data_IF_032213392335
#
_entry.id   IF_032213392335
#
_cell.length_a   1.000
_cell.length_b   1.000
_cell.length_c   1.000
_cell.angle_alpha   90.00
_cell.angle_beta   90.00
_cell.angle_gamma   90.00
#
_symmetry.space_group_name_H-M   'P 1'
#
loop_
_entity.id
_entity.type
_entity.pdbx_description
1 polymer ?
#
# COMPACT_ATOMS: atom_id res chain seq x y z
N UNK A 1 -24.49 55.57 -2.16
CA UNK A 1 -24.56 54.28 -2.48
C UNK A 1 -23.23 53.71 -1.72
N UNK A 2 -21.98 54.61 -1.50
CA UNK A 2 -21.15 53.79 -0.99
C UNK A 2 -20.99 53.61 0.49
N UNK A 3 -21.76 54.83 0.98
CA UNK A 3 -21.57 54.64 2.62
C UNK A 3 -22.28 53.14 3.00
N UNK A 4 -23.83 53.00 2.41
CA UNK A 4 -24.33 52.30 2.82
C UNK A 4 -23.73 50.88 2.87
N UNK A 5 -23.02 50.29 2.02
CA UNK A 5 -21.98 49.49 1.70
C UNK A 5 -20.84 49.17 2.88
N UNK A 6 -19.96 50.29 3.17
CA UNK A 6 -19.81 50.17 4.48
C UNK A 6 -20.21 49.98 5.77
N UNK A 7 -21.57 50.33 5.97
CA UNK A 7 -22.63 50.27 7.20
C UNK A 7 -21.99 48.61 7.07
N UNK A 8 -22.98 48.29 5.73
CA UNK A 8 -23.26 46.53 5.92
C UNK A 8 -22.24 45.44 6.14
N UNK A 9 -21.01 46.01 5.58
CA UNK A 9 -19.49 45.34 5.97
C UNK A 9 -19.45 45.47 7.16
N UNK A 10 -19.68 46.46 7.70
CA UNK A 10 -19.11 46.79 9.49
C UNK A 10 -20.24 45.56 10.53
N UNK A 11 -21.77 45.51 9.56
CA UNK A 11 -22.80 45.09 10.26
C UNK A 11 -22.57 43.56 10.18
N UNK A 12 -21.80 42.87 8.91
CA UNK A 12 -21.69 41.44 8.53
C UNK A 12 -20.22 41.11 9.57
N UNK A 13 -19.33 42.10 9.95
CA UNK A 13 -18.09 41.97 10.47
C UNK A 13 -18.89 41.60 11.74
N UNK A 14 -19.39 42.55 12.65
CA UNK A 14 -20.30 42.33 13.75
C UNK A 14 -20.41 41.05 14.20
N UNK A 15 -21.61 40.53 13.05
CA UNK A 15 -22.13 39.23 13.05
C UNK A 15 -21.14 37.96 13.23
N UNK A 16 -20.20 38.34 12.19
CA UNK A 16 -18.82 36.71 12.67
C UNK A 16 -18.44 36.78 13.88
N UNK A 17 -17.91 37.94 14.51
CA UNK A 17 -17.58 38.24 16.04
C UNK A 17 -18.65 37.86 17.49
N UNK A 18 -19.79 37.70 16.76
CA UNK A 18 -21.07 37.37 17.60
C UNK A 18 -20.95 35.83 17.77
N UNK A 19 -20.92 35.34 16.37
CA UNK A 19 -20.79 33.59 15.98
C UNK A 19 -19.56 33.73 16.82
N UNK A 20 -18.60 33.39 16.32
CA UNK A 20 -17.21 32.99 17.21
C UNK A 20 -17.14 33.45 18.37
N UNK A 21 -17.56 34.00 19.28
CA UNK A 21 -17.90 34.61 20.63
C UNK A 21 -18.99 33.37 21.16
N UNK A 22 -19.86 33.50 20.84
CA UNK A 22 -20.79 31.87 21.20
C UNK A 22 -19.97 30.68 20.64
N UNK A 23 -19.13 30.77 19.48
CA UNK A 23 -18.49 29.35 20.02
C UNK A 23 -17.81 29.31 21.28
N UNK A 24 -16.86 30.33 21.29
CA UNK A 24 -16.26 30.16 22.61
C UNK A 24 -16.80 29.71 24.12
N UNK A 25 -17.94 30.79 24.36
CA UNK A 25 -18.84 30.53 25.41
C UNK A 25 -19.25 28.80 25.34
N UNK A 26 -19.61 28.43 24.15
CA UNK A 26 -20.26 26.63 24.48
C UNK A 26 -18.88 26.05 24.57
N UNK A 27 -17.68 26.31 24.51
CA UNK A 27 -16.25 25.59 24.60
C UNK A 27 -15.90 25.28 26.28
N UNK A 28 -16.12 26.50 26.77
CA UNK A 28 -15.37 26.93 28.19
C UNK A 28 -16.47 25.76 29.51
N UNK A 29 -18.08 25.81 28.93
CA UNK A 29 -18.91 24.51 29.83
C UNK A 29 -18.57 23.44 30.12
N UNK A 30 -17.79 23.26 29.21
CA UNK A 30 -17.37 21.26 29.41
C UNK A 30 -16.39 21.10 29.94
N UNK A 31 -15.65 22.15 30.88
CA UNK A 31 -14.27 21.92 31.14
C UNK A 31 -14.78 22.23 32.66
N UNK A 32 -15.54 22.90 33.29
CA UNK A 32 -16.38 23.10 34.65
C UNK A 32 -17.30 21.99 35.28
N UNK A 33 -17.15 20.83 34.50
CA UNK A 33 -17.84 19.63 35.32
C UNK A 33 -17.02 18.39 36.09
N UNK A 34 -15.69 18.57 35.57
CA UNK A 34 -15.18 17.68 36.50
C UNK A 34 -14.01 18.18 37.55
N UNK A 35 -14.43 19.25 38.21
CA UNK A 35 -13.66 19.57 39.51
C UNK A 35 -14.50 19.76 40.54
N UNK A 36 -15.09 18.60 40.96
CA UNK A 36 -15.46 18.60 42.89
C UNK A 36 -15.62 16.48 42.74
N UNK A 37 -14.59 16.39 43.75
CA UNK A 37 -14.56 15.34 45.01
C UNK A 37 -13.31 15.27 45.33
N UNK A 38 -12.98 15.95 46.31
CA UNK A 38 -11.29 15.50 47.39
C UNK A 38 -11.65 14.44 48.25
N UNK A 39 -10.72 14.32 48.83
CA UNK A 39 -10.59 14.22 50.29
C UNK A 39 -9.14 13.96 50.12
N UNK A 40 -8.51 14.88 51.28
CA UNK A 40 -7.40 15.38 52.17
C UNK A 40 -6.79 13.95 52.71
N UNK A 41 -5.60 13.96 52.53
CA UNK A 41 -4.74 13.59 53.66
C UNK A 41 -3.68 13.87 53.68
N UNK A 42 -3.04 13.81 54.48
CA UNK A 42 -1.90 15.03 55.09
C UNK A 42 -0.05 14.07 55.36
N UNK A 43 0.99 15.08 54.95
CA UNK A 43 2.23 15.13 55.29
C UNK A 43 2.24 14.04 56.71
N UNK A 44 3.37 13.07 56.38
CA UNK A 44 4.06 12.72 57.49
C UNK A 44 5.63 11.74 57.15
N UNK A 45 6.91 12.40 57.47
CA UNK A 45 7.94 12.52 56.90
C UNK A 45 8.82 11.20 57.90
N UNK A 46 9.35 9.84 56.80
CA UNK A 46 10.58 9.09 57.31
C UNK A 46 10.47 8.80 58.33
N UNK A 47 10.72 6.88 58.84
CA UNK A 47 11.98 6.07 58.81
C UNK A 47 11.32 4.67 58.45
N UNK A 48 12.09 4.05 57.84
CA UNK A 48 13.08 2.69 57.88
C UNK A 48 11.66 1.54 58.25
N UNK A 49 11.88 0.80 57.05
CA UNK A 49 11.39 -0.32 57.08
C UNK A 49 11.70 -1.17 55.71
N UNK A 50 13.21 -1.29 55.32
CA UNK A 50 13.23 -2.13 53.85
C UNK A 50 12.53 -3.44 53.64
N UNK A 51 11.41 -4.01 53.44
CA UNK A 51 11.18 -4.98 53.28
C UNK A 51 9.76 -5.68 52.63
N UNK A 52 8.83 -4.62 52.67
CA UNK A 52 7.37 -5.32 51.89
C UNK A 52 7.17 -4.23 51.24
N UNK A 53 7.37 -4.19 50.04
CA UNK A 53 6.87 -3.64 48.35
C UNK A 53 5.95 -5.41 47.46
N UNK A 54 5.23 -5.54 48.54
CA UNK A 54 4.89 -6.18 47.86
C UNK A 54 2.98 -6.54 48.48
N UNK A 55 1.87 -6.19 47.88
CA UNK A 55 0.77 -5.72 48.25
C UNK A 55 0.02 -4.69 48.41
N UNK A 56 0.11 -3.47 47.84
CA UNK A 56 -0.61 -2.79 48.12
C UNK A 56 -1.84 -3.32 46.83
N UNK A 57 -2.46 -3.66 47.50
CA UNK A 57 -3.50 -4.16 46.59
C UNK A 57 -4.14 -3.33 45.26
N UNK A 58 -3.76 -3.68 44.21
CA UNK A 58 -4.81 -3.21 43.34
C UNK A 58 -5.70 -4.08 42.80
N UNK A 59 -6.91 -3.98 43.24
CA UNK A 59 -8.28 -4.80 42.71
C UNK A 59 -8.07 -5.74 42.21
N UNK A 60 -7.44 -6.13 41.47
CA UNK A 60 -7.53 -6.94 40.12
C UNK A 60 -7.00 -8.67 40.80
N UNK A 61 -8.06 -9.19 40.66
CA UNK A 61 -7.65 -10.80 41.27
C UNK A 61 -7.68 -11.45 39.50
N UNK A 62 -6.78 -12.44 40.13
CA UNK A 62 -6.42 -13.55 38.56
C UNK A 62 -7.85 -14.65 38.94
N UNK A 63 -8.52 -14.68 37.77
CA UNK A 63 -9.59 -16.12 38.34
C UNK A 63 -9.47 -16.54 36.74
N UNK A 64 -10.24 -18.30 37.12
CA UNK A 64 -9.91 -19.27 36.33
C UNK A 64 -12.02 -19.04 35.74
N UNK A 65 -11.97 -18.96 34.64
CA UNK A 65 -13.20 -18.99 33.90
C UNK A 65 -13.22 -20.12 33.11
N UNK A 66 -14.48 -20.64 33.04
CA UNK A 66 -14.27 -22.15 32.54
C UNK A 66 -15.92 -21.79 31.56
N UNK A 67 -15.19 -22.23 30.44
CA UNK A 67 -15.77 -21.78 29.06
C UNK A 67 -16.88 -23.46 28.80
N UNK A 68 -18.08 -23.00 28.83
CA UNK A 68 -19.02 -24.21 28.55
C UNK A 68 -18.52 -25.15 29.15
N UNK A 69 -18.15 -25.50 30.01
CA UNK A 69 -18.07 -26.71 31.00
C UNK A 69 -16.97 -27.85 29.80
N UNK A 70 -16.00 -26.86 29.15
CA UNK A 70 -15.11 -27.75 28.10
C UNK A 70 -13.68 -27.65 28.62
N UNK A 71 -13.12 -26.44 28.88
CA UNK A 71 -11.86 -25.85 29.06
C UNK A 71 -11.92 -24.22 29.93
N UNK A 72 -10.70 -24.05 30.51
CA UNK A 72 -10.15 -22.85 31.27
C UNK A 72 -9.99 -21.67 30.69
N UNK A 73 -9.76 -20.48 31.08
CA UNK A 73 -9.23 -19.31 30.38
C UNK A 73 -8.71 -18.66 31.36
N UNK A 74 -7.59 -18.25 31.90
CA UNK A 74 -7.30 -17.00 32.52
C UNK A 74 -7.69 -15.58 32.20
N UNK A 75 -8.49 -15.17 33.53
CA UNK A 75 -9.34 -14.08 33.66
C UNK A 75 -8.97 -12.88 34.56
N UNK A 76 -9.35 -11.93 34.62
CA UNK A 76 -9.44 -10.74 35.51
C UNK A 76 -10.86 -10.50 36.00
N UNK A 77 -10.54 -10.23 37.59
CA UNK A 77 -12.07 -9.89 38.09
C UNK A 77 -11.57 -8.73 38.77
N UNK A 78 -12.22 -7.59 38.67
CA UNK A 78 -12.35 -6.37 39.83
C UNK A 78 -13.36 -5.92 40.80
N UNK A 79 -13.55 -6.46 41.82
CA UNK A 79 -14.87 -6.26 42.53
C UNK A 79 -15.63 -7.39 42.12
N UNK A 80 -17.02 -7.27 41.41
CA UNK A 80 -18.18 -7.73 40.23
C UNK A 80 -17.50 -7.95 39.28
N UNK A 81 -16.84 -7.35 38.57
CA UNK A 81 -16.76 -7.00 37.32
C UNK A 81 -15.60 -8.60 36.71
N UNK A 82 -16.04 -9.04 35.57
CA UNK A 82 -15.18 -9.93 35.05
C UNK A 82 -14.54 -9.67 33.84
N UNK A 83 -13.31 -9.86 33.44
CA UNK A 83 -12.73 -9.43 32.34
C UNK A 83 -12.10 -10.96 31.78
N UNK A 84 -12.58 -10.75 30.51
CA UNK A 84 -12.07 -11.81 29.53
C UNK A 84 -10.66 -11.61 28.71
N UNK A 85 -9.83 -12.37 28.14
CA UNK A 85 -8.83 -11.83 27.50
C UNK A 85 -9.28 -12.11 26.20
N UNK A 86 -9.02 -11.08 25.38
CA UNK A 86 -9.14 -10.45 23.55
C UNK A 86 -8.74 -11.85 23.16
N UNK A 87 -7.35 -12.35 23.73
CA UNK A 87 -7.10 -13.61 22.62
C UNK A 87 -7.85 -14.51 22.47
N UNK A 88 -8.93 -14.96 23.58
CA UNK A 88 -9.82 -15.72 23.92
C UNK A 88 -11.57 -15.19 22.72
N UNK A 89 -11.68 -14.16 22.98
CA UNK A 89 -12.84 -13.39 22.31
C UNK A 89 -12.45 -13.35 21.10
N UNK A 90 -11.48 -13.29 20.19
CA UNK A 90 -11.19 -13.13 19.17
C UNK A 90 -11.21 -14.28 18.22
N UNK A 91 -10.99 -15.19 18.89
CA UNK A 91 -10.90 -17.20 18.44
C UNK A 91 -12.37 -17.44 18.51
N UNK A 92 -12.75 -16.88 19.49
CA UNK A 92 -14.24 -17.60 19.90
C UNK A 92 -15.41 -17.07 19.55
N UNK A 93 -15.17 -15.49 19.27
CA UNK A 93 -16.60 -15.01 18.56
C UNK A 93 -16.77 -14.66 17.18
N UNK A 94 -14.86 -14.63 16.64
CA UNK A 94 -14.51 -14.04 15.22
C UNK A 94 -14.48 -13.16 15.06
N UNK A 95 -14.47 -12.09 16.29
CA UNK A 95 -14.07 -10.58 15.86
C UNK A 95 -12.59 -10.28 16.13
N UNK A 96 -12.73 -8.83 15.72
CA UNK A 96 -11.12 -8.19 15.35
C UNK A 96 -11.10 -7.15 16.28
N UNK A 97 -9.58 -6.88 16.67
CA UNK A 97 -9.30 -6.13 17.32
C UNK A 97 -7.67 -5.76 17.44
N UNK A 98 -7.41 -4.37 17.38
CA UNK A 98 -5.64 -4.06 17.51
C UNK A 98 -5.95 -3.18 18.21
N UNK A 99 -4.49 -2.96 19.20
CA UNK A 99 -3.90 -1.47 19.32
C UNK A 99 -3.36 -0.47 18.63
N UNK A 100 -3.82 0.32 18.43
CA UNK A 100 -4.09 2.01 18.02
C UNK A 100 -3.12 2.77 18.76
N UNK A 101 -2.32 3.23 18.39
CA UNK A 101 -1.64 4.76 18.72
C UNK A 101 -1.96 6.32 18.32
N UNK A 102 -3.10 7.18 19.56
CA UNK A 102 -3.75 8.15 18.67
C UNK A 102 -2.45 9.34 19.47
N UNK A 103 -2.71 10.47 19.39
CA UNK A 103 -1.46 11.26 19.71
C UNK A 103 -1.19 10.81 21.48
N UNK A 104 -0.26 10.21 20.74
CA UNK A 104 0.21 9.06 22.14
C UNK A 104 -0.29 8.41 22.90
N UNK A 105 -1.86 8.40 22.82
CA UNK A 105 -2.45 7.39 23.51
C UNK A 105 -2.63 6.45 23.00
N UNK A 106 -2.38 4.73 23.22
CA UNK A 106 -2.88 3.58 22.96
C UNK A 106 -4.36 3.38 23.14
N UNK A 107 -5.30 3.64 22.39
CA UNK A 107 -6.39 3.13 22.48
C UNK A 107 -7.17 1.53 22.09
N UNK A 108 -7.95 0.25 22.13
CA UNK A 108 -8.05 -0.68 21.53
C UNK A 108 -9.02 -0.49 20.75
N UNK A 109 -9.08 -0.84 19.62
CA UNK A 109 -10.23 -0.95 18.66
C UNK A 109 -10.80 -1.98 18.46
N UNK A 110 -11.91 -2.18 18.53
CA UNK A 110 -12.89 -3.53 18.65
C UNK A 110 -13.63 -3.50 17.13
N UNK A 111 -13.73 -4.07 16.17
CA UNK A 111 -14.96 -4.65 15.05
C UNK A 111 -15.25 -5.88 15.16
N UNK A 112 -16.09 -5.78 14.51
CA UNK A 112 -16.78 -7.00 14.24
C UNK A 112 -16.88 -7.84 13.20
N UNK A 113 -16.12 -6.65 12.60
CA UNK A 113 -15.90 -7.37 11.33
C UNK A 113 -14.46 -6.92 10.13
N UNK A 114 -14.24 -7.31 9.30
CA UNK A 114 -12.83 -6.64 8.58
C UNK A 114 -13.10 -5.44 7.05
N UNK A 115 -14.30 -6.07 6.58
CA UNK A 115 -14.62 -5.46 5.52
C UNK A 115 -15.34 -4.14 5.65
N UNK A 116 -15.14 -3.34 4.62
CA UNK A 116 -15.90 -1.81 4.70
C UNK A 116 -16.58 -2.07 3.25
N UNK A 117 -18.13 -0.98 3.61
CA UNK A 117 -19.05 -1.16 2.51
C UNK A 117 -18.69 0.11 1.72
N UNK A 118 -18.77 -0.41 0.12
CA UNK A 118 -18.30 0.78 -0.66
C UNK A 118 -19.38 1.96 -0.92
N UNK A 119 -19.45 3.05 -0.32
CA UNK A 119 -20.30 3.79 -0.81
C UNK A 119 -20.39 4.24 -2.39
N UNK A 120 -21.54 4.12 -3.12
CA UNK A 120 -21.68 4.39 -4.48
C UNK A 120 -21.86 6.00 -4.43
N UNK A 121 -20.81 6.61 -5.60
CA UNK A 121 -20.95 7.89 -5.44
C UNK A 121 -21.74 8.29 -6.63
N UNK A 122 -22.83 7.43 -6.93
CA UNK A 122 -23.55 7.67 -8.01
C UNK A 122 -24.32 6.60 -8.33
N UNK A 123 -25.17 7.07 -9.74
CA UNK A 123 -25.65 5.72 -10.14
C UNK A 123 -24.78 4.90 -11.31
N UNK A 124 -24.97 3.22 -11.69
CA UNK A 124 -23.83 2.72 -12.10
C UNK A 124 -24.61 3.04 -13.08
N UNK A 125 -23.35 2.99 -14.04
CA UNK A 125 -22.86 3.55 -15.53
C UNK A 125 -22.00 2.39 -16.03
N UNK A 126 -22.48 1.65 -17.01
CA UNK A 126 -21.59 0.46 -17.63
C UNK A 126 -19.59 1.27 -18.58
N UNK A 127 -20.33 2.84 -18.47
CA UNK A 127 -18.92 2.71 -19.31
C UNK A 127 -17.94 3.77 -18.24
N UNK A 128 -18.60 3.97 -16.73
CA UNK A 128 -17.66 4.61 -15.63
C UNK A 128 -17.14 3.47 -14.98
N UNK A 129 -16.62 3.49 -13.78
CA UNK A 129 -15.96 2.74 -12.44
C UNK A 129 -16.45 1.54 -12.14
N UNK A 130 -16.63 0.49 -12.66
CA UNK A 130 -16.63 -1.17 -12.33
C UNK A 130 -16.94 -1.14 -10.39
N UNK A 131 -18.04 -0.93 -9.74
CA UNK A 131 -18.26 -1.24 -8.54
C UNK A 131 -17.30 -0.25 -7.91
N UNK A 132 -16.44 -1.46 -7.04
CA UNK A 132 -15.31 -0.57 -6.25
C UNK A 132 -14.15 -0.61 -6.81
N UNK A 133 -13.73 -1.28 -7.93
CA UNK A 133 -12.48 -1.93 -8.19
C UNK A 133 -11.52 -0.99 -8.61
N UNK A 134 -11.69 0.41 -8.61
CA UNK A 134 -10.64 1.62 -8.41
C UNK A 134 -9.55 1.40 -7.40
N UNK A 135 -10.19 0.45 -6.16
CA UNK A 135 -9.60 0.04 -4.98
C UNK A 135 -9.08 -1.37 -5.26
N UNK A 136 -9.39 -2.16 -6.38
CA UNK A 136 -8.88 -3.23 -6.79
C UNK A 136 -6.98 -3.20 -6.69
N UNK A 137 -6.54 -4.24 -6.21
CA UNK A 137 -4.96 -4.62 -6.71
C UNK A 137 -4.89 -6.39 -6.67
N UNK A 138 -5.15 -6.56 -8.10
CA UNK A 138 -5.62 -7.87 -8.65
C UNK A 138 -4.11 -8.47 -8.55
N UNK A 139 -2.83 -7.86 -9.21
CA UNK A 139 -1.46 -8.48 -8.98
C UNK A 139 -1.08 -8.52 -7.73
N UNK A 140 -1.34 -8.04 -6.84
CA UNK A 140 -0.78 -8.08 -5.20
C UNK A 140 -1.71 -9.27 -4.40
N UNK A 141 -2.64 -10.03 -4.95
CA UNK A 141 -3.05 -11.47 -4.52
C UNK A 141 -2.02 -12.41 -4.20
N UNK A 142 -1.78 -13.27 -3.77
CA UNK A 142 -1.05 -14.53 -3.42
C UNK A 142 -1.23 -15.55 -4.21
N UNK A 143 -2.77 -15.54 -4.82
CA UNK A 143 -3.27 -16.39 -6.40
C UNK A 143 -3.02 -15.64 -7.47
N UNK A 144 -2.42 -14.99 -7.53
CA UNK A 144 -1.64 -14.25 -9.14
C UNK A 144 0.12 -14.89 -9.15
N UNK A 145 0.30 -15.92 -9.44
CA UNK A 145 1.84 -16.22 -9.67
C UNK A 145 2.59 -15.33 -10.56
N UNK A 146 2.31 -14.26 -11.82
CA UNK A 146 2.52 -14.23 -12.08
C UNK A 146 1.75 -13.20 -13.49
N UNK A 147 2.59 -11.70 -13.98
CA UNK A 147 1.55 -11.33 -15.22
C UNK A 147 2.38 -12.05 -15.97
N UNK A 148 1.73 -12.71 -17.04
CA UNK A 148 2.12 -12.95 -18.21
C UNK A 148 3.01 -12.11 -19.23
N UNK A 149 3.95 -12.14 -19.37
CA UNK A 149 4.76 -11.36 -20.74
C UNK A 149 4.45 -11.42 -21.78
N UNK A 150 3.93 -12.41 -22.13
CA UNK A 150 3.64 -13.10 -23.38
C UNK A 150 2.24 -11.79 -23.87
N UNK A 151 1.05 -12.39 -22.47
CA UNK A 151 -0.45 -12.46 -22.56
C UNK A 151 -0.36 -11.05 -22.10
N UNK A 152 0.41 -10.11 -21.44
CA UNK A 152 -0.07 -9.00 -20.66
C UNK A 152 -0.77 -9.32 -19.74
N UNK A 153 -0.84 -10.22 -18.50
CA UNK A 153 -2.39 -10.65 -18.33
C UNK A 153 -1.80 -11.69 -16.72
N UNK A 154 -2.94 -11.68 -15.65
CA UNK A 154 -2.20 -12.44 -14.61
C UNK A 154 -2.57 -14.10 -14.95
N UNK A 155 -1.57 -14.92 -14.67
CA UNK A 155 -1.78 -16.30 -14.20
C UNK A 155 -2.15 -16.53 -12.80
N UNK A 156 -2.83 -17.23 -12.98
CA UNK A 156 -3.09 -17.70 -11.21
C UNK A 156 -2.78 -19.05 -10.76
N UNK A 157 -2.78 -18.85 -9.42
CA UNK A 157 -2.13 -20.40 -9.07
C UNK A 157 -3.71 -21.05 -7.50
N UNK A 158 -4.84 -20.50 -7.76
CA UNK A 158 -5.88 -20.41 -6.78
C UNK A 158 -6.30 -21.81 -6.35
N UNK A 159 -6.24 -22.94 -7.75
CA UNK A 159 -6.68 -24.09 -7.93
C UNK A 159 -5.49 -25.01 -8.15
N UNK A 160 -4.61 -24.50 -8.84
CA UNK A 160 -3.19 -25.39 -9.50
C UNK A 160 -1.82 -24.77 -9.07
N UNK A 161 -0.99 -25.09 -8.91
CA UNK A 161 0.27 -24.55 -8.50
C UNK A 161 0.97 -24.80 -9.62
N UNK A 162 1.04 -25.26 -10.70
CA UNK A 162 1.56 -24.91 -12.33
C UNK A 162 0.96 -23.29 -13.08
N UNK A 163 -0.04 -23.07 -12.47
CA UNK A 163 -0.12 -22.01 -12.82
C UNK A 163 -1.32 -21.62 -14.25
N UNK A 164 -2.05 -20.86 -14.14
CA UNK A 164 -3.32 -21.23 -15.70
C UNK A 164 -4.02 -19.82 -15.65
N UNK A 165 -3.94 -19.72 -16.65
CA UNK A 165 -5.15 -18.29 -17.47
C UNK A 165 -6.22 -18.62 -16.82
N UNK A 166 -6.96 -17.66 -15.87
CA UNK A 166 -8.03 -17.43 -15.09
C UNK A 166 -9.08 -16.24 -15.34
N UNK A 167 -10.33 -16.47 -16.53
CA UNK A 167 -11.14 -15.56 -16.99
C UNK A 167 -11.11 -14.42 -15.97
N UNK A 168 -11.72 -14.96 -15.17
CA UNK A 168 -12.58 -14.11 -13.63
C UNK A 168 -11.31 -13.09 -13.36
N UNK A 169 -10.37 -13.58 -13.01
CA UNK A 169 -9.21 -12.63 -12.86
C UNK A 169 -8.73 -12.22 -13.22
N UNK A 170 -8.31 -12.57 -14.72
CA UNK A 170 -7.89 -11.50 -16.20
C UNK A 170 -9.13 -10.25 -16.20
N UNK A 171 -10.43 -10.82 -16.42
CA UNK A 171 -11.23 -9.47 -15.90
C UNK A 171 -11.46 -8.65 -15.15
N UNK A 172 -10.86 -9.40 -13.95
CA UNK A 172 -11.07 -8.46 -12.40
C UNK A 172 -9.82 -7.19 -12.79
N UNK A 173 -8.43 -8.29 -13.42
CA UNK A 173 -7.41 -7.27 -13.27
C UNK A 173 -7.87 -6.15 -14.45
N UNK A 174 -8.30 -6.30 -15.71
CA UNK A 174 -8.42 -4.94 -16.50
C UNK A 174 -9.47 -4.51 -15.90
N UNK A 175 -10.65 -4.75 -15.23
CA UNK A 175 -11.47 -3.49 -14.69
C UNK A 175 -11.30 -2.86 -13.41
N UNK A 176 -10.35 -3.31 -12.77
CA UNK A 176 -9.78 -2.71 -12.00
C UNK A 176 -8.78 -1.47 -12.54
N UNK A 177 -7.79 -1.77 -13.55
CA UNK A 177 -6.95 -1.09 -14.15
C UNK A 177 -7.65 0.01 -14.97
N UNK A 178 -8.93 -0.48 -15.48
CA UNK A 178 -9.68 0.91 -16.24
C UNK A 178 -10.09 1.38 -15.31
N UNK A 179 -11.04 1.12 -14.25
CA UNK A 179 -11.06 1.75 -12.87
C UNK A 179 -10.40 3.47 -12.22
N UNK A 180 -9.35 2.58 -12.39
CA UNK A 180 -8.04 3.71 -11.66
C UNK A 180 -7.78 4.57 -13.11
N UNK A 181 -7.93 4.47 -14.43
CA UNK A 181 -7.65 5.29 -15.17
C UNK A 181 -8.46 6.13 -14.92
N UNK A 182 -9.53 6.00 -14.52
CA UNK A 182 -10.98 6.94 -14.40
C UNK A 182 -10.72 7.73 -13.18
N UNK A 183 -10.08 7.41 -12.09
CA UNK A 183 -9.62 7.65 -10.67
C UNK A 183 -8.68 8.49 -10.49
N UNK A 184 -7.67 8.35 -10.85
CA UNK A 184 -6.53 8.60 -10.56
C UNK A 184 -5.75 9.55 -11.33
N UNK A 185 -4.97 10.56 -11.06
CA UNK A 185 -4.55 11.53 -11.93
C UNK A 185 -3.82 10.78 -12.76
N UNK A 186 -3.42 11.76 -13.93
CA UNK A 186 -2.66 11.11 -15.38
C UNK A 186 -1.05 10.48 -14.72
N UNK A 187 -0.68 9.62 -14.98
CA UNK A 187 0.79 9.08 -14.57
C UNK A 187 1.88 10.10 -14.88
N UNK A 188 3.04 10.66 -14.81
CA UNK A 188 4.32 11.44 -15.15
C UNK A 188 4.62 9.91 -15.69
N UNK A 189 5.19 10.63 -17.42
CA UNK A 189 5.78 10.04 -18.27
C UNK A 189 6.98 10.81 -18.74
N UNK A 190 8.21 10.12 -18.41
CA UNK A 190 9.53 10.46 -19.04
C UNK A 190 9.87 9.92 -19.94
N UNK A 191 10.03 9.72 -21.69
CA UNK A 191 10.72 9.76 -22.65
C UNK A 191 11.91 9.14 -22.19
N UNK A 192 12.60 7.95 -22.30
CA UNK A 192 13.81 7.88 -22.30
C UNK A 192 14.87 8.00 -23.07
N UNK A 193 14.30 7.41 -24.60
CA UNK A 193 15.04 7.42 -26.30
C UNK A 193 13.35 7.62 -27.06
N UNK A 194 13.64 8.30 -28.12
CA UNK A 194 12.63 7.85 -29.06
C UNK A 194 13.01 7.91 -30.54
N UNK A 195 14.30 7.57 -30.77
CA UNK A 195 15.04 7.68 -31.97
C UNK A 195 15.57 8.88 -32.33
N UNK A 196 14.51 10.29 -32.09
CA UNK A 196 14.61 11.38 -32.91
C UNK A 196 15.46 12.55 -32.14
N UNK A 197 14.59 12.83 -30.78
CA UNK A 197 14.48 14.31 -29.92
C UNK A 197 15.29 14.01 -28.98
N UNK A 198 15.22 12.66 -28.23
CA UNK A 198 15.80 12.18 -27.31
C UNK A 198 16.78 10.96 -27.07
N UNK A 199 17.74 11.35 -27.29
CA UNK A 199 18.55 10.21 -27.67
C UNK A 199 19.23 10.06 -25.96
N UNK A 200 19.12 8.85 -25.96
CA UNK A 200 19.64 7.67 -24.62
C UNK A 200 21.59 7.82 -24.56
N UNK A 201 22.23 8.17 -23.87
CA UNK A 201 23.77 7.85 -23.77
C UNK A 201 23.60 6.35 -23.47
N UNK A 202 23.59 5.03 -25.05
CA UNK A 202 24.23 4.00 -24.64
C UNK A 202 25.45 3.46 -24.27
N UNK A 203 25.79 2.82 -23.69
CA UNK A 203 27.33 2.27 -23.21
C UNK A 203 27.19 0.93 -23.60
N UNK A 204 28.49 0.86 -24.40
CA UNK A 204 29.20 -0.52 -24.80
C UNK A 204 29.71 -1.47 -24.02
N UNK A 205 29.93 -2.30 -23.88
CA UNK A 205 30.57 -3.46 -23.39
C UNK A 205 31.09 -4.54 -23.74
N UNK A 206 32.40 -4.64 -23.77
CA UNK A 206 32.78 -5.77 -25.02
C UNK A 206 33.18 -4.92 -26.15
N UNK A 207 34.44 -5.58 -27.32
CA UNK A 207 34.39 -5.32 -28.63
C UNK A 207 33.24 -5.80 -29.67
N UNK A 208 32.76 -6.89 -29.24
CA UNK A 208 31.66 -7.05 -29.96
C UNK A 208 29.95 -6.29 -30.11
N UNK A 209 30.16 -5.48 -29.12
CA UNK A 209 28.99 -4.73 -28.79
C UNK A 209 28.65 -3.66 -29.52
N UNK A 210 27.92 -3.73 -30.81
CA UNK A 210 27.68 -2.08 -31.28
C UNK A 210 26.35 -2.07 -31.07
N UNK A 211 25.67 -0.40 -31.47
CA UNK A 211 24.37 -0.01 -31.74
C UNK A 211 24.51 0.65 -32.69
N UNK A 212 23.36 1.07 -33.47
CA UNK A 212 23.50 2.09 -34.42
C UNK A 212 21.92 3.13 -34.48
N UNK A 213 21.20 3.97 -34.67
CA UNK A 213 20.09 4.36 -35.05
C UNK A 213 19.80 4.06 -36.61
N UNK A 214 19.02 3.61 -36.64
CA UNK A 214 18.41 3.09 -37.65
C UNK A 214 17.24 3.72 -38.15
N UNK A 215 16.58 3.88 -39.57
CA UNK A 215 15.36 4.10 -39.94
C UNK A 215 14.96 2.87 -40.18
N UNK A 216 13.89 2.51 -39.69
CA UNK A 216 12.91 1.26 -39.82
C UNK A 216 12.50 0.71 -41.22
N UNK A 217 12.72 -0.23 -41.84
CA UNK A 217 12.21 -0.66 -42.74
C UNK A 217 10.52 -0.44 -43.31
N UNK A 218 10.38 0.36 -44.03
CA UNK A 218 8.81 0.75 -44.29
C UNK A 218 8.06 1.42 -43.22
N UNK A 219 8.89 2.45 -42.21
CA UNK A 219 8.75 3.63 -41.54
C UNK A 219 9.33 4.82 -41.61
N UNK A 220 9.04 5.79 -40.92
CA UNK A 220 9.78 7.06 -40.82
C UNK A 220 10.19 7.04 -39.49
N UNK A 221 9.75 5.36 -38.65
CA UNK A 221 10.39 5.94 -37.45
C UNK A 221 12.16 5.64 -36.94
N UNK A 222 12.76 6.10 -36.34
CA UNK A 222 13.95 5.81 -36.45
C UNK A 222 14.05 4.65 -34.66
N UNK A 223 14.79 3.67 -35.07
CA UNK A 223 14.92 2.66 -34.08
C UNK A 223 16.51 2.51 -34.06
N UNK A 224 16.99 1.99 -32.45
CA UNK A 224 17.96 1.86 -32.30
C UNK A 224 18.07 0.20 -31.99
N UNK A 225 18.89 -0.14 -33.20
CA UNK A 225 19.47 -1.36 -33.49
C UNK A 225 20.66 -1.86 -32.87
N UNK A 226 20.50 -2.94 -32.31
CA UNK A 226 21.64 -3.28 -31.32
C UNK A 226 22.41 -4.48 -31.59
N UNK A 227 23.54 -5.10 -31.51
CA UNK A 227 24.02 -6.48 -31.59
C UNK A 227 24.90 -6.28 -30.86
N UNK A 228 25.11 -7.81 -30.25
CA UNK A 228 26.08 -8.69 -28.91
C UNK A 228 26.40 -9.60 -29.58
N UNK A 229 27.14 -10.14 -29.17
CA UNK A 229 28.07 -11.86 -29.05
C UNK A 229 27.19 -12.13 -28.14
N UNK A 230 26.51 -13.27 -27.84
CA UNK A 230 25.61 -14.29 -26.57
C UNK A 230 26.80 -14.25 -25.66
N UNK A 231 28.01 -13.70 -25.44
CA UNK A 231 29.20 -13.67 -24.43
C UNK A 231 28.61 -13.09 -23.19
N UNK A 232 28.62 -13.52 -22.31
CA UNK A 232 28.76 -12.22 -21.27
C UNK A 232 29.31 -10.98 -20.76
N UNK A 233 30.13 -10.65 -21.68
CA UNK A 233 31.27 -9.45 -21.42
C UNK A 233 30.60 -8.37 -22.74
N UNK A 234 29.48 -9.07 -23.65
CA UNK A 234 29.15 -7.85 -25.20
C UNK A 234 28.08 -7.57 -23.92
N UNK A 235 27.35 -6.55 -24.16
CA UNK A 235 26.43 -5.90 -23.84
C UNK A 235 26.18 -4.41 -23.91
N UNK A 236 24.88 -4.01 -24.14
CA UNK A 236 24.77 -2.89 -24.48
C UNK A 236 23.24 -2.41 -23.34
N UNK A 237 23.84 -1.46 -22.40
CA UNK A 237 23.29 -1.24 -21.36
C UNK A 237 22.77 0.67 -21.15
N UNK A 238 22.03 0.82 -20.57
CA UNK A 238 21.53 2.06 -19.94
C UNK A 238 21.80 2.44 -18.70
N UNK A 239 22.17 3.54 -18.29
CA UNK A 239 21.89 3.85 -16.42
C UNK A 239 20.98 4.36 -16.77
N UNK A 240 19.83 3.82 -15.82
CA UNK A 240 18.77 4.63 -15.54
C UNK A 240 19.29 4.93 -13.67
N UNK A 241 18.48 6.16 -13.67
CA UNK A 241 18.15 6.89 -12.06
C UNK A 241 16.99 6.78 -11.51
N UNK A 242 16.19 6.22 -11.46
CA UNK A 242 14.95 6.19 -11.46
C UNK A 242 14.38 5.70 -9.81
N UNK A 243 14.01 6.26 -8.97
CA UNK A 243 13.41 5.93 -7.80
C UNK A 243 11.90 6.10 -7.43
N UNK A 244 10.99 6.17 -8.37
CA UNK A 244 9.59 7.02 -8.02
C UNK A 244 8.90 6.13 -8.68
N UNK A 245 8.84 5.77 -10.04
CA UNK A 245 8.21 5.54 -11.36
C UNK A 245 8.92 4.21 -11.61
N UNK A 246 8.17 3.28 -11.63
CA UNK A 246 8.61 1.79 -11.77
C UNK A 246 7.87 0.81 -13.09
N UNK A 247 7.14 1.49 -13.65
CA UNK A 247 6.77 1.24 -15.06
C UNK A 247 7.39 1.27 -16.20
N UNK A 248 8.09 0.63 -16.95
CA UNK A 248 8.91 0.78 -17.71
C UNK A 248 8.16 -0.04 -19.25
N UNK A 249 8.35 1.29 -20.08
CA UNK A 249 7.50 0.89 -21.20
C UNK A 249 8.64 1.12 -22.71
N UNK A 250 8.46 -0.07 -23.49
CA UNK A 250 9.36 0.05 -24.71
C UNK A 250 8.71 -1.11 -25.95
N UNK A 251 8.79 -0.24 -27.06
CA UNK A 251 8.58 -1.22 -28.32
C UNK A 251 9.96 -1.94 -28.66
N UNK A 252 10.07 -3.62 -28.27
CA UNK A 252 11.41 -3.94 -28.36
C UNK A 252 10.76 -5.10 -29.30
N UNK A 253 11.86 -5.51 -30.45
CA UNK A 253 11.82 -6.23 -31.71
C UNK A 253 12.88 -7.24 -31.36
N UNK A 254 13.18 -8.57 -30.53
CA UNK A 254 14.10 -9.69 -29.79
C UNK A 254 14.56 -10.58 -31.24
N UNK A 255 15.58 -11.18 -31.45
CA UNK A 255 15.75 -12.31 -31.89
C UNK A 255 15.90 -13.56 -31.21
N UNK A 256 15.62 -14.31 -31.19
CA UNK A 256 15.37 -15.77 -30.60
C UNK A 256 16.27 -16.10 -29.61
N UNK A 257 17.69 -15.32 -29.61
CA UNK A 257 18.67 -15.71 -28.75
C UNK A 257 18.91 -14.23 -27.86
N UNK A 258 17.99 -13.21 -28.23
CA UNK A 258 18.24 -12.09 -27.41
C UNK A 258 17.42 -12.46 -25.96
N UNK A 259 18.27 -11.12 -24.97
CA UNK A 259 17.28 -11.15 -23.90
C UNK A 259 17.41 -9.29 -23.84
N UNK A 260 16.35 -9.01 -22.80
CA UNK A 260 16.94 -7.46 -21.99
C UNK A 260 16.95 -7.60 -20.53
N UNK A 261 17.37 -6.99 -19.90
CA UNK A 261 17.74 -7.35 -18.46
C UNK A 261 17.19 -5.80 -17.90
N UNK A 262 16.51 -5.74 -17.34
CA UNK A 262 15.72 -4.73 -16.35
C UNK A 262 16.65 -4.90 -14.73
N UNK A 263 17.77 -4.01 -14.18
CA UNK A 263 18.26 -4.32 -13.07
C UNK A 263 17.77 -3.42 -11.62
N UNK A 264 17.07 -4.12 -10.97
CA UNK A 264 16.76 -3.29 -9.54
C UNK A 264 17.81 -3.25 -8.63
N UNK A 265 17.31 -2.31 -7.61
CA UNK A 265 18.04 -2.00 -6.43
C UNK A 265 16.70 -1.88 -5.72
N UNK A 266 17.19 -3.17 -4.39
CA UNK A 266 15.99 -2.89 -3.38
C UNK A 266 16.26 -1.58 -2.50
N UNK A 267 15.17 -1.42 -1.94
CA UNK A 267 15.46 0.01 -0.95
C UNK A 267 15.82 -0.20 -0.02
N UNK A 268 16.12 -1.29 0.77
CA UNK A 268 15.92 -1.87 1.90
C UNK A 268 17.23 -2.28 2.78
N UNK A 269 17.72 -3.35 1.41
CA UNK A 269 19.07 -4.09 2.10
C UNK A 269 19.82 -3.67 1.02
N UNK A 270 19.75 -2.95 0.27
CA UNK A 270 20.95 -2.11 -1.26
C UNK A 270 21.00 -3.55 -2.26
N UNK A 271 20.41 -4.72 -2.32
CA UNK A 271 20.78 -5.70 -2.99
C UNK A 271 20.45 -5.61 -4.39
N UNK A 272 20.59 -6.28 -5.62
CA UNK A 272 20.57 -5.88 -6.80
C UNK A 272 19.78 -7.23 -7.25
N UNK A 273 18.64 -6.63 -8.13
CA UNK A 273 17.90 -7.82 -8.52
C UNK A 273 17.79 -7.89 -10.42
N UNK A 274 17.78 -8.47 -10.76
CA UNK A 274 18.19 -8.86 -12.43
C UNK A 274 16.79 -9.53 -12.80
N UNK A 275 15.62 -8.50 -13.86
CA UNK A 275 14.80 -8.91 -14.47
C UNK A 275 15.12 -9.54 -15.94
N UNK A 276 15.32 -10.76 -16.50
CA UNK A 276 15.73 -11.25 -17.64
C UNK A 276 14.09 -11.51 -18.06
N UNK A 277 14.35 -10.27 -19.43
CA UNK A 277 13.19 -11.05 -20.33
C UNK A 277 13.82 -12.20 -21.35
N UNK A 278 13.03 -13.05 -21.52
CA UNK A 278 13.94 -13.76 -22.84
C UNK A 278 13.08 -14.47 -23.35
N UNK A 279 12.93 -15.09 -24.43
CA UNK A 279 12.39 -15.80 -25.83
C UNK A 279 12.45 -17.26 -25.00
N UNK A 280 11.29 -17.64 -24.57
CA UNK A 280 11.28 -19.36 -23.52
C UNK A 280 9.55 -19.24 -23.68
N UNK A 281 9.22 -20.87 -23.40
CA UNK A 281 8.23 -21.12 -23.06
C UNK A 281 7.43 -21.41 -21.52
N UNK A 282 8.59 -20.96 -20.50
CA UNK A 282 8.50 -21.25 -19.29
C UNK A 282 7.91 -19.53 -18.48
N UNK A 283 6.24 -19.81 -17.93
CA UNK A 283 5.68 -18.28 -17.81
C UNK A 283 7.00 -17.16 -16.59
N UNK A 284 7.67 -17.56 -15.70
CA UNK A 284 8.27 -17.43 -14.89
C UNK A 284 9.57 -18.36 -13.88
N UNK A 285 11.09 -18.01 -13.92
CA UNK A 285 11.92 -18.94 -12.88
C UNK A 285 12.10 -17.68 -11.93
N UNK A 286 12.56 -18.49 -11.17
CA UNK A 286 13.57 -17.37 -10.15
C UNK A 286 14.89 -18.26 -9.64
N UNK A 287 16.03 -17.90 -9.55
CA UNK A 287 17.14 -17.88 -9.19
C UNK A 287 17.90 -16.76 -8.22
N UNK A 288 18.55 -17.15 -7.75
CA UNK A 288 18.95 -16.12 -6.39
C UNK A 288 19.60 -14.87 -7.13
N UNK A 289 18.68 -13.74 -6.87
CA UNK A 289 18.74 -12.64 -7.07
C UNK A 289 18.43 -12.61 -9.07
N UNK A 290 18.10 -13.39 -9.21
CA UNK A 290 17.28 -13.37 -11.11
C UNK A 290 15.86 -13.84 -11.38
N UNK A 291 15.00 -13.34 -11.84
CA UNK A 291 13.76 -13.28 -12.61
C UNK A 291 13.80 -13.61 -13.24
N UNK A 292 13.18 -14.60 -14.58
CA UNK A 292 13.23 -14.47 -15.81
C UNK A 292 11.67 -14.39 -15.80
N UNK A 293 11.60 -13.80 -17.25
CA UNK A 293 10.33 -13.67 -17.62
C UNK A 293 10.56 -13.74 -19.48
N UNK A 294 9.21 -13.79 -19.75
CA UNK A 294 9.04 -14.24 -21.45
C UNK A 294 8.51 -12.56 -21.72
N UNK A 295 9.34 -12.47 -23.03
CA UNK A 295 8.78 -11.73 -23.88
C UNK A 295 8.39 -12.24 -25.52
N UNK A 296 7.72 -12.15 -25.99
CA UNK A 296 7.29 -13.29 -27.54
C UNK A 296 7.65 -12.62 -28.71
N UNK A 297 8.75 -13.12 -29.57
CA UNK A 297 8.68 -12.23 -30.64
C UNK A 297 7.46 -12.20 -31.69
#
# INVERSE_FOLDING_TARGET
>A
MRVYIRIFLMLLSLSAIFVILSFWTKCSDLKYSMHKLNPKFGMFEDQAYSSQVEKLGSGFEEIECVINQEYSVSCRKEGEEVYLPFTFLHKYFEVYGKLANYDGLEKFEWSHTYSRVNNPKGKYNPRGIFMYFDKYNVESRDRVKCLSAIEGVPISTQWESKGYYYPTQIAQFGLSHYSKNLTEPEPKRKVIEDGDKKLANWIKSGPDANFFRKVQENSENVVLEFQTLGTVTSHIFLKLDHVVDLILQLDIKLSSNSSLIVSLQSRDNKELFYLHYISSDEHISAEVCYLFCILMN
#
